data_IF_514640601806
#
_entry.id   IF_514640601806
#
_cell.length_a   1.000
_cell.length_b   1.000
_cell.length_c   1.000
_cell.angle_alpha   90.00
_cell.angle_beta   90.00
_cell.angle_gamma   90.00
#
_symmetry.space_group_name_H-M   'P 1'
#
loop_
_entity.id
_entity.type
_entity.pdbx_description
1 polymer ?
#
# COMPACT_ATOMS: atom_id res chain seq x y z
N UNK A 1 10.21 -24.97 7.09
CA UNK A 1 8.97 -24.63 7.32
C UNK A 1 8.85 -23.57 8.42
N UNK A 2 8.27 -22.51 8.82
CA UNK A 2 8.12 -21.50 9.86
C UNK A 2 6.64 -21.66 10.08
N UNK A 3 6.80 -22.45 11.77
CA UNK A 3 5.62 -22.89 12.27
C UNK A 3 4.81 -21.44 12.35
N UNK A 4 3.59 -21.05 12.33
CA UNK A 4 2.94 -19.96 12.60
C UNK A 4 3.09 -19.59 14.02
N UNK A 5 3.06 -18.83 14.41
CA UNK A 5 2.60 -18.03 15.93
C UNK A 5 1.19 -18.50 16.08
N UNK A 6 0.89 -18.89 17.59
CA UNK A 6 -0.06 -19.26 18.24
C UNK A 6 -1.10 -18.31 17.81
N UNK A 7 -2.52 -17.90 17.76
CA UNK A 7 -3.40 -16.69 18.22
C UNK A 7 -3.49 -15.60 18.98
N UNK A 8 -3.00 -16.17 19.95
CA UNK A 8 -2.80 -15.55 21.43
C UNK A 8 -1.69 -14.88 20.87
N UNK A 9 -0.55 -15.30 21.22
CA UNK A 9 0.83 -14.48 20.75
C UNK A 9 0.80 -13.75 20.07
N UNK A 10 0.31 -14.20 18.98
CA UNK A 10 0.16 -12.90 18.01
C UNK A 10 -0.35 -11.29 17.93
N UNK A 11 -1.62 -11.41 19.30
CA UNK A 11 -2.70 -10.99 19.51
C UNK A 11 -2.26 -9.60 20.56
N UNK A 12 -1.47 -10.42 21.28
CA UNK A 12 -0.22 -10.02 22.66
C UNK A 12 0.60 -9.08 22.11
N UNK A 13 1.44 -9.65 21.12
CA UNK A 13 2.24 -8.27 20.10
C UNK A 13 1.75 -7.12 19.77
N UNK A 14 0.54 -7.49 18.96
CA UNK A 14 -0.64 -6.64 17.94
C UNK A 14 -0.94 -5.16 18.86
N UNK A 15 -1.10 -5.53 20.22
CA UNK A 15 -1.54 -4.93 21.27
C UNK A 15 -0.06 -3.92 21.80
N UNK A 16 0.98 -5.18 21.87
CA UNK A 16 2.16 -4.20 22.50
C UNK A 16 2.90 -3.76 21.29
N UNK A 17 3.19 -3.56 20.29
CA UNK A 17 2.82 -2.63 18.95
C UNK A 17 2.21 -1.14 18.78
N UNK A 18 1.07 -1.78 19.13
CA UNK A 18 0.00 -0.76 19.21
C UNK A 18 0.43 0.34 20.57
N UNK A 19 0.97 -0.17 21.63
CA UNK A 19 1.05 0.91 22.82
C UNK A 19 2.34 1.39 23.04
N UNK A 20 3.28 0.97 21.54
CA UNK A 20 4.57 1.57 21.43
C UNK A 20 5.71 1.18 21.74
N UNK A 21 5.95 0.46 22.44
CA UNK A 21 6.86 -0.72 23.07
C UNK A 21 7.97 -1.05 21.98
N UNK A 22 9.13 -1.13 22.72
CA UNK A 22 10.50 -1.39 21.49
C UNK A 22 10.35 -2.83 21.67
N UNK A 23 11.18 -3.25 20.23
CA UNK A 23 11.39 -4.33 20.23
C UNK A 23 11.72 -4.83 21.06
N UNK A 24 12.95 -4.90 21.36
CA UNK A 24 13.27 -5.62 23.05
C UNK A 24 12.33 -5.70 23.87
N UNK A 25 11.35 -4.57 24.62
CA UNK A 25 10.43 -5.40 25.15
C UNK A 25 9.30 -5.98 24.49
N UNK A 26 8.92 -6.43 23.37
CA UNK A 26 7.90 -6.97 22.73
C UNK A 26 8.83 -8.36 22.84
N UNK A 27 9.61 -8.70 22.61
CA UNK A 27 10.78 -9.87 22.69
C UNK A 27 10.83 -10.71 24.02
N UNK A 28 10.97 -9.49 25.27
CA UNK A 28 11.27 -10.17 26.52
C UNK A 28 9.23 -10.67 26.94
N UNK A 29 8.68 -9.89 26.21
CA UNK A 29 7.03 -10.47 27.27
C UNK A 29 6.16 -11.35 26.03
N UNK A 30 7.08 -11.65 24.60
CA UNK A 30 5.93 -12.36 23.89
C UNK A 30 6.72 -13.80 23.43
N UNK A 31 8.74 -13.91 24.17
CA UNK A 31 9.89 -14.86 23.95
C UNK A 31 9.15 -15.35 22.28
N UNK A 32 8.85 -14.33 21.36
CA UNK A 32 9.50 -14.71 20.13
C UNK A 32 10.78 -13.87 19.61
N UNK A 33 11.02 -14.58 18.38
CA UNK A 33 12.38 -14.01 17.81
C UNK A 33 12.72 -12.49 17.39
N UNK A 34 13.86 -11.94 17.82
CA UNK A 34 13.77 -10.41 17.20
C UNK A 34 13.22 -10.37 16.07
N UNK A 35 13.89 -11.13 15.11
CA UNK A 35 13.61 -11.01 13.53
C UNK A 35 11.72 -10.94 13.32
N UNK A 36 11.36 -12.07 14.34
CA UNK A 36 9.68 -12.21 13.90
C UNK A 36 8.65 -10.99 14.17
N UNK A 37 9.31 -10.20 15.38
CA UNK A 37 8.89 -9.33 16.46
C UNK A 37 9.40 -8.11 14.92
N UNK A 38 10.71 -7.81 14.63
CA UNK A 38 10.46 -6.63 13.53
C UNK A 38 9.96 -6.90 12.14
N UNK A 39 9.44 -8.39 11.80
CA UNK A 39 8.64 -8.54 10.92
C UNK A 39 7.48 -8.04 11.09
N UNK A 40 6.79 -8.17 12.19
CA UNK A 40 5.38 -7.94 12.37
C UNK A 40 5.49 -6.45 12.99
N UNK A 41 6.35 -5.60 13.44
CA UNK A 41 6.08 -4.52 13.53
C UNK A 41 6.08 -3.93 12.51
N UNK A 42 6.81 -4.15 11.32
CA UNK A 42 6.87 -3.53 9.87
C UNK A 42 5.58 -3.98 9.46
N UNK A 43 4.61 -4.79 9.76
CA UNK A 43 3.35 -5.03 9.29
C UNK A 43 1.98 -4.37 9.64
N UNK A 44 2.56 -4.32 11.11
CA UNK A 44 1.60 -3.79 11.78
C UNK A 44 1.63 -2.03 12.60
N UNK A 45 2.65 -1.81 11.75
CA UNK A 45 2.95 -0.51 12.41
C UNK A 45 1.81 0.57 11.64
N UNK A 46 1.21 1.40 12.39
CA UNK A 46 0.57 2.48 12.79
C UNK A 46 0.44 3.18 10.74
N UNK A 47 2.04 3.74 11.25
CA UNK A 47 2.87 5.21 10.17
C UNK A 47 3.38 4.01 8.97
N UNK A 48 2.97 2.71 9.05
CA UNK A 48 3.51 2.17 7.55
C UNK A 48 2.29 1.41 7.14
N UNK A 49 1.96 2.29 6.03
CA UNK A 49 1.13 1.98 4.83
C UNK A 49 1.56 1.00 4.13
N UNK A 50 1.02 -0.48 4.20
CA UNK A 50 1.08 -1.89 3.54
C UNK A 50 1.11 -1.39 2.01
N UNK A 51 2.46 -1.28 1.28
CA UNK A 51 2.33 -1.57 0.05
C UNK A 51 1.69 -2.90 -0.26
N UNK A 52 1.04 -3.32 -0.46
CA UNK A 52 -0.09 -4.95 -0.89
C UNK A 52 0.44 -4.63 -1.95
N UNK A 53 1.38 -6.29 -2.42
CA UNK A 53 2.27 -6.51 -3.17
C UNK A 53 1.70 -6.02 -4.46
N UNK A 54 2.68 -5.46 -5.23
CA UNK A 54 2.59 -5.02 -6.44
C UNK A 54 4.03 -3.81 -7.18
N UNK A 55 4.04 -3.81 -8.17
CA UNK A 55 5.36 -2.93 -8.94
C UNK A 55 4.92 -1.61 -7.99
N UNK A 56 6.24 -0.90 -7.67
CA UNK A 56 6.09 0.71 -7.20
C UNK A 56 5.26 1.28 -8.64
N UNK A 57 4.67 2.31 -8.22
CA UNK A 57 4.23 3.23 -9.18
C UNK A 57 4.36 4.54 -8.90
N UNK A 58 4.88 4.91 -9.62
CA UNK A 58 5.40 6.96 -9.40
C UNK A 58 4.07 7.28 -9.48
N UNK A 59 2.50 6.90 -9.37
CA UNK A 59 1.42 7.70 -9.03
C UNK A 59 1.12 7.15 -7.96
N UNK A 60 0.58 7.81 -6.91
CA UNK A 60 0.04 7.51 -5.37
C UNK A 60 -1.66 6.66 -5.85
N UNK A 61 -1.57 5.85 -5.41
CA UNK A 61 -2.98 5.27 -5.08
C UNK A 61 -4.52 6.31 -5.70
N UNK A 62 -4.65 7.57 -4.51
CA UNK A 62 -5.50 8.48 -4.44
C UNK A 62 -5.26 8.83 -5.63
N UNK A 63 -4.44 9.60 -6.44
CA UNK A 63 -4.32 10.01 -7.76
C UNK A 63 -4.40 8.97 -8.67
N UNK A 64 -4.65 7.95 -9.22
CA UNK A 64 -4.83 6.80 -9.50
C UNK A 64 -6.52 6.60 -9.79
N UNK A 65 -6.95 6.82 -8.65
CA UNK A 65 -8.88 6.91 -8.55
C UNK A 65 -9.01 8.57 -8.47
N UNK A 66 -8.75 9.14 -8.39
CA UNK A 66 -9.07 10.89 -9.21
C UNK A 66 -9.15 10.75 -10.72
N UNK A 67 -7.94 10.24 -11.27
CA UNK A 67 -7.54 10.16 -12.38
C UNK A 67 -9.00 9.40 -13.42
N UNK A 68 -9.05 7.95 -12.65
CA UNK A 68 -10.24 6.79 -12.97
C UNK A 68 -11.12 7.59 -12.97
N UNK A 69 -12.23 9.12 -11.64
CA UNK A 69 -13.02 9.44 -12.28
C UNK A 69 -13.38 10.47 -13.27
N UNK A 70 -12.21 10.97 -13.33
CA UNK A 70 -12.44 12.28 -14.40
C UNK A 70 -12.14 11.36 -15.89
N UNK A 71 -11.35 10.44 -16.10
CA UNK A 71 -11.67 9.20 -17.50
C UNK A 71 -12.98 8.60 -17.59
N UNK A 72 -13.90 8.20 -15.91
CA UNK A 72 -15.55 7.73 -16.28
C UNK A 72 -15.95 8.83 -16.50
N UNK A 73 -16.20 10.02 -16.22
CA UNK A 73 -16.98 11.04 -16.45
C UNK A 73 -16.42 12.07 -17.58
N UNK A 74 -15.73 11.18 -18.66
CA UNK A 74 -15.46 12.05 -19.66
C UNK A 74 -14.56 13.35 -19.46
N UNK A 75 -14.15 13.70 -18.60
CA UNK A 75 -13.04 15.37 -17.82
C UNK A 75 -11.69 14.93 -18.83
N UNK A 76 -11.62 13.36 -18.36
CA UNK A 76 -10.34 13.33 -19.11
C UNK A 76 -10.52 11.89 -19.89
N UNK A 77 -11.19 12.80 -21.84
CA UNK A 77 -11.06 11.52 -22.71
C UNK A 77 -9.96 10.73 -23.25
N UNK A 78 -8.86 11.58 -23.38
CA UNK A 78 -7.76 10.54 -24.08
C UNK A 78 -6.42 10.61 -23.04
N UNK A 79 -5.73 9.73 -23.67
CA UNK A 79 -4.54 9.58 -22.40
C UNK A 79 -3.53 10.76 -23.15
N UNK A 80 -3.97 11.69 -23.91
CA UNK A 80 -3.15 12.76 -23.70
C UNK A 80 -3.60 14.02 -22.68
N UNK A 81 -4.90 13.76 -22.74
CA UNK A 81 -5.55 14.83 -21.49
C UNK A 81 -5.12 14.28 -20.11
N UNK A 82 -5.14 13.04 -19.78
CA UNK A 82 -4.65 12.45 -18.45
C UNK A 82 -2.99 12.76 -18.50
N UNK A 83 -2.22 12.63 -19.60
CA UNK A 83 -0.73 12.73 -19.61
C UNK A 83 -0.40 13.99 -19.28
N UNK A 84 -1.52 14.83 -20.08
CA UNK A 84 -1.26 16.62 -19.64
C UNK A 84 -1.45 16.90 -17.92
N UNK A 85 -3.03 16.68 -17.54
CA UNK A 85 -3.47 16.32 -16.17
C UNK A 85 -2.04 15.93 -15.33
N UNK A 86 -1.62 14.98 -15.56
CA UNK A 86 -0.41 14.20 -14.75
C UNK A 86 0.77 14.79 -14.14
N UNK A 87 1.36 15.54 -15.24
CA UNK A 87 2.16 16.59 -15.49
C UNK A 87 1.39 17.94 -14.75
N UNK A 88 0.67 18.65 -15.00
CA UNK A 88 0.14 19.49 -14.37
C UNK A 88 0.14 19.49 -12.98
N UNK A 89 -0.23 18.48 -12.52
CA UNK A 89 -0.03 17.90 -10.94
C UNK A 89 1.42 17.41 -10.50
N UNK A 90 2.29 17.79 -11.38
CA UNK A 90 3.82 17.56 -10.51
C UNK A 90 4.14 15.79 -10.88
N UNK A 91 3.65 15.09 -12.20
CA UNK A 91 3.97 13.68 -11.98
C UNK A 91 4.56 13.98 -13.78
N UNK A 92 5.88 13.31 -13.42
CA UNK A 92 6.12 13.38 -14.91
C UNK A 92 5.99 11.90 -15.41
N UNK A 93 4.94 11.49 -16.52
CA UNK A 93 4.41 10.14 -16.78
C UNK A 93 4.37 10.25 -18.46
N UNK A 94 5.04 8.84 -18.67
CA UNK A 94 5.29 8.79 -20.43
C UNK A 94 3.61 8.28 -20.83
N UNK A 95 4.03 8.48 -22.05
CA UNK A 95 2.49 8.43 -22.75
C UNK A 95 2.08 6.52 -22.55
N UNK A 96 3.26 5.70 -22.47
CA UNK A 96 2.74 4.43 -22.68
C UNK A 96 1.98 4.13 -21.50
N UNK A 97 2.75 4.76 -20.19
CA UNK A 97 1.85 4.47 -19.04
C UNK A 97 1.00 5.02 -18.57
N UNK A 98 0.43 6.02 -19.62
CA UNK A 98 -0.45 6.72 -19.42
C UNK A 98 -1.72 5.99 -19.98
N UNK A 99 -1.74 5.14 -21.08
CA UNK A 99 -2.01 4.35 -21.77
C UNK A 99 -2.62 3.26 -21.08
N UNK A 100 -1.63 2.44 -20.58
CA UNK A 100 -1.89 1.18 -19.13
C UNK A 100 -2.89 1.92 -18.11
N UNK A 101 -2.64 2.93 -17.74
CA UNK A 101 -3.28 3.46 -16.50
C UNK A 101 -5.07 3.37 -16.87
N UNK A 102 -4.82 3.99 -18.13
CA UNK A 102 -6.54 4.51 -18.92
C UNK A 102 -6.85 2.40 -18.98
N UNK A 103 -6.00 1.71 -19.23
CA UNK A 103 -6.74 0.08 -19.66
C UNK A 103 -7.43 -0.55 -18.01
N UNK A 104 -6.61 0.18 -16.98
CA UNK A 104 -6.47 -1.04 -15.54
C UNK A 104 -7.39 -0.11 -14.25
N UNK A 105 -8.25 -0.33 -13.81
CA UNK A 105 -9.28 -1.84 -14.15
C UNK A 105 -10.41 -1.29 -14.51
N UNK A 106 -11.38 -1.60 -15.25
CA UNK A 106 -12.95 -2.28 -15.43
C UNK A 106 -12.71 -3.54 -14.91
N UNK A 107 -12.91 -3.65 -13.68
CA UNK A 107 -13.73 -5.06 -12.48
C UNK A 107 -14.76 -4.30 -11.84
N UNK A 108 -15.71 -4.39 -12.60
CA UNK A 108 -16.71 -4.64 -12.18
C UNK A 108 -16.67 -6.01 -10.64
N UNK A 109 -16.56 -5.85 -9.29
CA UNK A 109 -17.38 -6.62 -8.52
C UNK A 109 -18.46 -6.80 -8.51
N UNK A 110 -18.29 -8.05 -9.24
CA UNK A 110 -20.27 -8.84 -8.51
C UNK A 110 -19.79 -9.75 -7.29
#
# INVERSE_FOLDING_TARGET
MSKKLNQGTRNNEKSLIASGKTTKQIVEATRVSLAQVIRMKNVNSPDREQCNGGRPSLIPKRTKQVVSLKVRRVYLATAKDVQKYLREIGYNYGYSSTTHLMRGPHKQQN
#
